data_IF_386395167624
#
_entry.id   IF_386395167624
#
_cell.length_a   1.000
_cell.length_b   1.000
_cell.length_c   1.000
_cell.angle_alpha   90.00
_cell.angle_beta   90.00
_cell.angle_gamma   90.00
#
_symmetry.space_group_name_H-M   'P 1'
#
loop_
_entity.id
_entity.type
_entity.pdbx_description
1 polymer ?
#
# COMPACT_ATOMS: atom_id res chain seq x y z
N UNK A 1 44.69 -15.55 -12.18
CA UNK A 1 43.18 -13.97 -11.96
C UNK A 1 41.76 -14.95 -11.52
N UNK A 2 41.62 -14.64 -10.25
CA UNK A 2 40.60 -15.76 -9.64
C UNK A 2 39.06 -14.52 -10.03
N UNK A 3 38.20 -15.57 -10.55
CA UNK A 3 37.03 -14.81 -10.72
C UNK A 3 36.56 -14.22 -9.09
N UNK A 4 36.15 -13.21 -9.29
CA UNK A 4 35.13 -12.58 -7.74
C UNK A 4 33.78 -13.51 -8.25
N UNK A 5 33.31 -14.18 -7.48
CA UNK A 5 31.93 -14.88 -7.58
C UNK A 5 31.28 -13.74 -7.27
N UNK A 6 30.27 -13.50 -7.68
CA UNK A 6 29.17 -12.69 -7.63
C UNK A 6 28.18 -13.27 -6.77
N UNK A 7 28.60 -13.10 -5.42
CA UNK A 7 27.86 -14.00 -4.16
C UNK A 7 25.98 -13.64 -4.52
N UNK A 8 25.77 -14.46 -5.55
CA UNK A 8 24.39 -14.36 -5.36
C UNK A 8 23.28 -14.31 -3.79
N UNK A 9 22.98 -13.73 -3.54
CA UNK A 9 22.07 -13.83 -1.93
C UNK A 9 20.51 -14.76 -2.51
N UNK A 10 20.59 -15.87 -1.90
CA UNK A 10 19.78 -16.85 -2.37
C UNK A 10 18.62 -16.52 -1.06
N UNK A 11 17.21 -16.33 -1.67
CA UNK A 11 15.71 -16.73 -1.15
C UNK A 11 15.42 -17.94 -1.58
N UNK A 12 14.66 -18.83 -0.69
CA UNK A 12 13.69 -19.66 -0.35
C UNK A 12 12.55 -19.40 -0.06
N UNK A 13 11.61 -19.96 -1.09
CA UNK A 13 10.21 -19.45 -0.77
C UNK A 13 9.01 -20.98 -0.86
N UNK A 14 8.69 -20.85 -0.04
CA UNK A 14 7.74 -22.35 0.44
C UNK A 14 6.20 -21.91 -0.73
N UNK A 15 5.91 -22.52 -1.69
CA UNK A 15 4.41 -22.50 -1.53
C UNK A 15 3.50 -22.99 -1.60
N UNK A 16 2.60 -23.09 -0.37
CA UNK A 16 2.00 -24.23 -0.33
C UNK A 16 0.32 -24.36 -1.27
N UNK A 17 0.24 -23.59 -1.63
CA UNK A 17 -0.43 -23.83 -2.79
C UNK A 17 -0.12 -24.60 -4.17
N UNK A 18 -0.52 -25.97 -4.25
CA UNK A 18 0.37 -27.05 -5.32
C UNK A 18 -0.68 -25.76 -7.39
N UNK A 19 -2.05 -25.45 -6.96
CA UNK A 19 -2.24 -24.70 -8.02
C UNK A 19 -1.13 -23.19 -8.53
N UNK A 20 -0.88 -22.60 -7.38
CA UNK A 20 0.19 -21.15 -7.52
C UNK A 20 1.71 -21.49 -8.24
N UNK A 21 2.12 -22.98 -7.65
CA UNK A 21 3.01 -23.75 -8.03
C UNK A 21 3.02 -24.20 -9.45
N UNK A 22 1.86 -24.78 -9.79
CA UNK A 22 1.70 -25.51 -11.16
C UNK A 22 1.98 -23.93 -12.43
N UNK A 23 0.98 -22.91 -12.10
CA UNK A 23 0.94 -21.80 -12.82
C UNK A 23 1.80 -21.05 -13.06
N UNK A 24 2.93 -21.18 -11.75
CA UNK A 24 4.16 -20.28 -11.88
C UNK A 24 4.98 -21.13 -12.78
N UNK A 25 5.59 -22.51 -13.01
CA UNK A 25 5.95 -23.49 -13.74
C UNK A 25 5.78 -23.35 -15.25
N UNK A 26 4.09 -22.99 -15.52
CA UNK A 26 3.73 -22.77 -16.26
C UNK A 26 3.77 -21.95 -17.07
N UNK A 27 3.78 -20.48 -16.49
CA UNK A 27 4.41 -19.18 -16.98
C UNK A 27 5.79 -19.14 -17.23
N UNK A 28 6.76 -19.83 -16.48
CA UNK A 28 8.12 -20.09 -16.80
C UNK A 28 7.98 -20.34 -18.26
N UNK A 29 7.50 -21.71 -17.99
CA UNK A 29 7.41 -22.41 -19.28
C UNK A 29 7.04 -21.86 -20.92
N UNK A 30 6.20 -21.17 -20.75
CA UNK A 30 5.28 -20.35 -21.69
C UNK A 30 6.24 -19.01 -22.58
N UNK A 31 7.33 -18.94 -21.40
CA UNK A 31 8.43 -17.34 -21.40
C UNK A 31 9.82 -18.73 -21.96
N UNK A 32 9.99 -19.62 -22.17
CA UNK A 32 11.35 -19.98 -22.37
C UNK A 32 12.50 -20.07 -21.40
N UNK A 33 11.84 -19.52 -19.63
CA UNK A 33 13.04 -18.96 -18.39
C UNK A 33 13.04 -19.74 -17.67
N UNK A 34 13.56 -20.19 -16.86
CA UNK A 34 13.70 -20.66 -15.46
C UNK A 34 12.34 -20.14 -14.50
N UNK A 35 12.26 -20.69 -13.77
CA UNK A 35 11.33 -20.35 -12.69
C UNK A 35 11.86 -19.35 -11.67
N UNK A 36 13.11 -19.35 -11.56
CA UNK A 36 13.87 -18.23 -10.00
C UNK A 36 13.75 -17.01 -11.34
N UNK A 37 14.02 -17.33 -12.30
CA UNK A 37 14.01 -16.38 -13.28
C UNK A 37 12.88 -15.35 -13.59
N UNK A 38 11.63 -15.97 -13.74
CA UNK A 38 10.22 -15.84 -13.75
C UNK A 38 10.33 -14.97 -12.49
N UNK A 39 10.29 -15.75 -11.20
CA UNK A 39 9.82 -15.28 -9.77
C UNK A 39 10.57 -13.84 -9.91
N UNK A 40 12.07 -13.79 -10.18
CA UNK A 40 12.82 -12.34 -9.95
C UNK A 40 11.86 -11.73 -10.64
N UNK A 41 11.75 -11.51 -12.24
CA UNK A 41 10.90 -10.66 -12.94
C UNK A 41 9.98 -10.26 -11.96
N UNK A 42 9.04 -11.17 -11.71
CA UNK A 42 7.62 -10.68 -11.20
C UNK A 42 7.69 -9.88 -9.58
N UNK A 43 8.60 -10.42 -9.23
CA UNK A 43 9.20 -9.30 -7.58
C UNK A 43 9.56 -8.28 -8.45
N UNK A 44 10.47 -8.33 -9.11
CA UNK A 44 10.87 -6.69 -9.27
C UNK A 44 10.38 -6.16 -9.98
N UNK A 45 9.25 -6.17 -10.94
CA UNK A 45 7.82 -5.98 -11.64
C UNK A 45 7.10 -5.02 -10.25
N UNK A 46 6.67 -6.18 -9.59
CA UNK A 46 5.64 -5.70 -8.03
C UNK A 46 6.65 -4.86 -7.47
N UNK A 47 7.75 -4.33 -7.09
CA UNK A 47 8.49 -3.62 -6.30
C UNK A 47 8.82 -2.49 -6.83
N UNK A 48 8.72 -2.59 -8.93
CA UNK A 48 9.08 -0.90 -9.31
C UNK A 48 7.03 -0.30 -8.95
N UNK A 49 6.31 -1.25 -9.49
CA UNK A 49 4.88 -0.68 -9.05
C UNK A 49 4.37 -0.25 -7.84
N UNK A 50 5.29 -0.80 -6.88
CA UNK A 50 5.08 -0.17 -5.18
C UNK A 50 5.76 0.96 -5.23
N UNK A 51 6.99 1.34 -5.61
CA UNK A 51 7.55 2.65 -5.66
C UNK A 51 7.16 3.39 -6.71
N UNK A 52 6.83 3.63 -7.96
CA UNK A 52 6.17 3.98 -8.51
C UNK A 52 4.52 4.30 -8.24
N UNK A 53 4.11 3.38 -7.69
CA UNK A 53 2.68 3.70 -6.94
C UNK A 53 2.74 4.70 -5.45
N UNK A 54 3.88 4.67 -4.99
CA UNK A 54 4.30 4.98 -3.24
C UNK A 54 3.41 4.06 -2.26
N UNK A 55 4.18 2.88 -2.32
CA UNK A 55 4.04 1.38 -1.86
C UNK A 55 2.96 1.92 -0.42
N UNK A 56 1.73 0.91 -0.85
CA UNK A 56 0.51 0.76 0.66
C UNK A 56 0.99 1.85 1.29
N UNK A 57 1.33 3.29 2.01
CA UNK A 57 0.30 3.89 2.80
C UNK A 57 -0.60 4.67 1.55
N UNK A 58 -1.57 4.73 2.22
CA UNK A 58 -3.21 5.54 2.51
C UNK A 58 -2.53 6.87 1.69
N UNK A 59 -2.80 7.12 0.48
CA UNK A 59 -2.26 8.17 -0.77
C UNK A 59 -2.35 9.07 -0.20
N UNK A 60 -0.33 9.70 -0.16
CA UNK A 60 -0.45 11.29 0.28
C UNK A 60 -1.13 12.18 -0.74
N UNK A 61 -2.19 12.31 -0.66
CA UNK A 61 -3.22 13.44 -1.03
C UNK A 61 -1.63 14.78 -0.86
N UNK A 62 -1.25 14.74 -1.51
CA UNK A 62 -0.16 15.75 -1.67
C UNK A 62 -0.32 16.53 -0.47
N UNK A 63 0.83 16.93 0.30
CA UNK A 63 0.47 18.33 1.31
C UNK A 63 -0.42 19.22 1.20
N UNK A 64 -0.29 20.06 0.12
CA UNK A 64 -0.82 21.08 -0.65
C UNK A 64 -2.23 20.75 -1.04
N UNK A 65 -3.11 19.18 -1.52
CA UNK A 65 -4.27 19.07 -2.06
C UNK A 65 -5.01 18.66 -0.59
N UNK A 66 -4.35 18.08 0.88
CA UNK A 66 -4.95 17.79 1.40
C UNK A 66 -4.93 19.20 2.56
N UNK A 67 -4.18 20.27 2.28
CA UNK A 67 -4.54 21.15 2.83
C UNK A 67 -5.65 22.31 2.49
N UNK A 68 -5.64 21.70 0.84
CA UNK A 68 -6.76 22.52 -0.17
C UNK A 68 -7.94 22.07 0.52
N UNK A 69 -7.83 21.05 0.03
CA UNK A 69 -9.40 19.85 0.51
C UNK A 69 -9.63 20.49 1.65
N UNK A 70 -9.05 20.06 3.22
CA UNK A 70 -9.21 20.71 4.20
C UNK A 70 -10.10 22.53 4.29
N UNK A 71 -9.12 23.27 3.61
CA UNK A 71 -9.81 25.18 3.78
C UNK A 71 -10.94 24.94 2.82
N UNK A 72 -11.10 24.31 2.13
CA UNK A 72 -12.67 23.97 0.70
C UNK A 72 -13.54 23.76 1.61
N UNK A 73 -13.58 22.27 2.40
CA UNK A 73 -14.53 22.11 3.19
C UNK A 73 -14.13 23.24 4.67
N UNK A 74 -13.81 23.41 5.32
CA UNK A 74 -13.51 24.75 6.09
C UNK A 74 -14.41 25.90 5.71
N UNK A 75 -14.12 26.68 4.70
CA UNK A 75 -15.37 27.68 4.33
C UNK A 75 -16.42 27.44 3.84
N UNK A 76 -16.83 25.80 3.44
CA UNK A 76 -18.17 25.24 2.58
C UNK A 76 -19.17 24.91 4.24
N UNK A 77 -18.13 24.77 5.04
CA UNK A 77 -18.98 23.94 6.31
C UNK A 77 -19.08 24.69 7.73
N UNK A 78 -18.21 26.13 7.89
CA UNK A 78 -17.76 26.55 8.67
C UNK A 78 -18.09 28.42 8.16
N UNK A 79 -18.37 28.45 6.91
CA UNK A 79 -18.09 29.48 6.36
C UNK A 79 -17.17 31.29 7.08
N UNK A 80 -16.06 30.30 7.08
CA UNK A 80 -15.32 30.95 7.20
C UNK A 80 -15.01 31.76 9.22
N UNK A 81 -16.23 30.71 9.59
CA UNK A 81 -15.66 30.92 11.26
C UNK A 81 -15.08 29.96 11.82
N UNK A 82 -13.76 30.58 12.81
CA UNK A 82 -13.21 29.58 13.55
C UNK A 82 -14.39 28.91 13.94
N UNK A 83 -13.50 27.40 14.83
CA UNK A 83 -14.05 26.54 14.95
C UNK A 83 -13.92 26.54 16.21
N UNK A 84 -14.72 26.77 17.32
CA UNK A 84 -14.66 27.18 18.72
C UNK A 84 -15.65 25.88 19.96
N UNK A 85 -15.79 24.87 18.40
CA UNK A 85 -16.25 23.46 19.51
C UNK A 85 -14.90 22.99 20.31
N UNK A 86 -14.80 22.67 21.43
CA UNK A 86 -13.93 22.25 22.25
C UNK A 86 -13.55 20.95 21.94
N UNK A 87 -12.73 20.33 21.92
CA UNK A 87 -11.95 19.02 21.21
C UNK A 87 -12.80 17.65 22.25
N UNK A 88 -12.74 18.03 23.43
CA UNK A 88 -13.88 17.96 24.88
C UNK A 88 -15.14 17.24 24.27
N UNK A 89 -15.68 18.33 23.82
CA UNK A 89 -17.11 18.22 22.90
C UNK A 89 -17.14 16.94 22.03
N UNK A 90 -16.68 17.26 20.79
CA UNK A 90 -15.97 16.04 19.85
C UNK A 90 -15.96 14.85 20.78
N UNK A 91 -15.33 14.96 21.49
CA UNK A 91 -14.72 13.43 22.02
C UNK A 91 -16.20 12.81 22.67
N UNK A 92 -16.63 13.47 23.48
CA UNK A 92 -18.55 13.25 23.81
C UNK A 92 -19.07 12.88 22.99
N UNK A 93 -19.41 13.26 21.58
CA UNK A 93 -20.40 13.20 20.51
C UNK A 93 -19.92 12.13 20.08
N UNK A 94 -18.74 11.52 19.76
CA UNK A 94 -18.11 10.40 19.19
C UNK A 94 -18.44 9.27 19.74
N UNK A 95 -18.32 9.16 21.36
CA UNK A 95 -18.89 8.06 22.27
C UNK A 95 -20.03 7.96 22.40
N UNK A 96 -21.00 8.91 22.52
CA UNK A 96 -22.72 8.42 22.01
C UNK A 96 -22.90 8.51 20.87
N UNK A 97 -22.29 8.84 19.63
CA UNK A 97 -22.54 7.88 18.33
C UNK A 97 -22.47 6.22 18.13
N UNK A 98 -21.12 6.01 18.98
CA UNK A 98 -20.59 4.46 18.85
C UNK A 98 -21.92 3.99 19.69
N UNK A 99 -22.67 4.24 20.61
CA UNK A 99 -23.34 3.66 21.79
C UNK A 99 -25.10 3.47 20.90
N UNK A 100 -24.82 4.56 19.66
CA UNK A 100 -26.42 4.00 18.91
C UNK A 100 -26.33 2.84 18.18
N UNK A 101 -25.40 3.10 17.27
CA UNK A 101 -24.83 1.96 16.38
C UNK A 101 -24.86 0.68 16.72
N UNK A 102 -24.81 0.59 18.12
CA UNK A 102 -24.64 -1.35 18.95
C UNK A 102 -25.80 -1.84 19.39
N UNK A 103 -27.20 -1.62 18.56
CA UNK A 103 -28.15 -2.24 18.89
C UNK A 103 -29.07 -2.74 17.28
#
# INVERSE_FOLDING_TARGET
MGAKGSSSVRINIYVDDSAIRKEVKLAAALRDISVSEYCLAAIREKLAREKSTGGTARQPQSLEKAVESARKFHSKTFRGRAFSLSSAELIRDARKGRSRNGR
#
